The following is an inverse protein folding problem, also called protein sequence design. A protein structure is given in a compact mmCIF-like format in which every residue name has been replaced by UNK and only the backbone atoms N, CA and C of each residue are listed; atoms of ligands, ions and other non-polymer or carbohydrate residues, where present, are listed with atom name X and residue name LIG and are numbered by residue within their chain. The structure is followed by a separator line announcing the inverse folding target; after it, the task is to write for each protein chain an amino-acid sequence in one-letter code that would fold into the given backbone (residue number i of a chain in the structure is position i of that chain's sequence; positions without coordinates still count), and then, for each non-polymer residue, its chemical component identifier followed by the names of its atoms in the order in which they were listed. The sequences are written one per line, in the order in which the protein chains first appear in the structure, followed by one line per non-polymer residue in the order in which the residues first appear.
data_IF_603139161895
#
_entry.id   IF_603139161895
#
_cell.length_a   1.000
_cell.length_b   1.000
_cell.length_c   1.000
_cell.angle_alpha   90.00
_cell.angle_beta   90.00
_cell.angle_gamma   90.00
#
_symmetry.space_group_name_H-M   'P 1'
#
loop_
_entity.id
_entity.type
_entity.pdbx_description
1 polymer ?
#
# COMPACT_ATOMS: atom_id res chain seq x y z
N UNK A 1 -12.00 26.96 -21.63
CA UNK A 1 -10.87 26.09 -21.84
C UNK A 1 -11.22 24.88 -20.65
N UNK A 2 -12.70 24.34 -21.07
CA UNK A 2 -12.50 22.77 -22.12
C UNK A 2 -12.17 21.52 -21.34
N UNK A 3 -13.20 21.13 -20.35
CA UNK A 3 -13.21 19.65 -19.71
C UNK A 3 -12.12 18.79 -20.73
N UNK A 4 -12.47 18.58 -21.53
CA UNK A 4 -11.88 17.94 -22.82
C UNK A 4 -9.94 17.57 -22.55
N UNK A 5 -9.70 18.68 -22.64
CA UNK A 5 -8.02 18.50 -22.43
C UNK A 5 -7.84 18.24 -21.03
N UNK A 6 -8.38 17.72 -20.07
CA UNK A 6 -7.75 17.76 -18.97
C UNK A 6 -8.21 15.98 -18.93
N UNK A 7 -9.36 15.57 -19.61
CA UNK A 7 -9.61 14.21 -19.25
C UNK A 7 -8.43 13.68 -20.43
N UNK A 8 -7.84 13.91 -21.42
CA UNK A 8 -6.78 13.39 -22.15
C UNK A 8 -5.37 13.37 -21.51
N UNK A 9 -4.70 14.52 -20.38
CA UNK A 9 -3.77 14.60 -19.48
C UNK A 9 -4.15 13.81 -18.87
N UNK A 10 -5.18 13.51 -18.24
CA UNK A 10 -5.11 12.40 -17.21
C UNK A 10 -5.55 11.17 -18.02
N UNK A 11 -5.81 10.81 -18.75
CA UNK A 11 -5.28 9.56 -19.34
C UNK A 11 -4.23 9.27 -19.96
N UNK A 12 -3.03 10.22 -20.10
CA UNK A 12 -2.10 10.01 -20.68
C UNK A 12 -0.94 9.83 -19.43
N UNK A 13 -1.25 10.39 -18.56
CA UNK A 13 -0.85 10.61 -16.87
C UNK A 13 -0.88 8.99 -16.41
N UNK A 14 -2.01 8.10 -16.42
CA UNK A 14 -2.73 6.63 -16.37
C UNK A 14 -1.66 6.48 -17.09
N UNK A 15 -1.35 6.29 -18.65
CA UNK A 15 -0.75 5.53 -19.18
C UNK A 15 0.77 5.57 -18.99
N UNK A 16 1.26 6.48 -18.49
CA UNK A 16 2.95 6.35 -18.06
C UNK A 16 3.03 5.58 -17.23
N UNK A 17 2.49 6.22 -16.08
CA UNK A 17 2.21 5.15 -14.34
C UNK A 17 2.47 3.68 -14.99
N UNK A 18 1.36 3.49 -15.52
CA UNK A 18 1.16 2.16 -15.81
C UNK A 18 2.77 1.39 -16.04
N UNK A 19 3.17 2.20 -17.67
CA UNK A 19 3.84 1.48 -18.13
C UNK A 19 5.60 1.61 -16.79
N UNK A 20 5.39 2.82 -16.48
CA UNK A 20 7.14 2.81 -15.63
C UNK A 20 6.60 1.51 -14.59
N UNK A 21 5.07 1.68 -13.65
CA UNK A 21 5.30 0.74 -12.88
C UNK A 21 5.93 -0.81 -13.07
N UNK A 22 4.63 -1.20 -14.47
CA UNK A 22 5.36 -2.51 -15.23
C UNK A 22 6.79 -2.61 -15.46
N UNK A 23 7.76 -1.40 -15.94
CA UNK A 23 9.08 -1.94 -15.98
C UNK A 23 9.81 -1.82 -15.24
N UNK A 24 9.53 -1.37 -14.25
CA UNK A 24 9.84 -1.22 -12.87
C UNK A 24 9.97 -2.41 -11.99
N UNK A 25 8.77 -2.77 -11.80
CA UNK A 25 8.68 -4.20 -11.02
C UNK A 25 9.44 -5.48 -11.70
N UNK A 26 9.14 -5.80 -13.34
CA UNK A 26 10.31 -6.34 -13.77
C UNK A 26 11.94 -5.92 -13.76
N UNK A 27 12.17 -4.48 -13.95
CA UNK A 27 13.60 -4.45 -14.37
C UNK A 27 14.49 -3.48 -12.76
N UNK A 28 13.59 -3.22 -11.91
CA UNK A 28 14.05 -2.38 -10.80
C UNK A 28 13.86 -0.54 -12.08
N UNK A 29 13.89 0.08 -10.86
CA UNK A 29 13.82 1.32 -10.58
C UNK A 29 15.47 2.10 -11.72
N UNK A 30 16.58 1.54 -11.22
CA UNK A 30 18.18 1.92 -11.49
C UNK A 30 18.19 1.77 -13.18
N UNK A 31 17.42 0.56 -13.77
CA UNK A 31 17.91 -0.30 -15.02
C UNK A 31 16.45 0.38 -15.86
N UNK A 32 15.43 0.89 -15.49
CA UNK A 32 14.59 1.54 -16.00
C UNK A 32 14.65 2.91 -17.13
N UNK A 33 14.53 3.01 -18.57
CA UNK A 33 14.62 4.63 -18.89
C UNK A 33 13.51 5.02 -19.16
N UNK A 34 13.39 6.39 -18.86
CA UNK A 34 12.63 7.22 -19.46
C UNK A 34 12.06 7.16 -21.09
N UNK A 35 13.03 6.56 -21.64
CA UNK A 35 12.58 6.23 -22.95
C UNK A 35 11.91 4.87 -23.32
N UNK A 36 12.30 4.02 -22.18
CA UNK A 36 11.59 2.73 -22.34
C UNK A 36 10.34 2.60 -21.92
N UNK A 37 10.20 3.75 -21.09
CA UNK A 37 8.73 3.90 -20.55
C UNK A 37 7.72 4.69 -21.50
N UNK A 38 8.25 6.12 -22.18
CA UNK A 38 7.81 6.67 -22.98
C UNK A 38 7.21 5.41 -24.17
N UNK A 39 7.95 4.75 -24.78
CA UNK A 39 8.07 3.78 -25.86
C UNK A 39 6.60 3.30 -25.59
N UNK A 40 6.89 2.10 -24.08
CA UNK A 40 6.19 1.27 -23.91
C UNK A 40 4.51 1.86 -23.78
N UNK A 41 4.60 3.41 -23.04
CA UNK A 41 2.87 3.94 -22.87
C UNK A 41 2.47 4.55 -23.96
N UNK A 42 3.45 4.43 -25.21
CA UNK A 42 3.26 5.00 -26.61
C UNK A 42 3.00 6.83 -26.51
N UNK A 43 3.89 7.33 -25.81
CA UNK A 43 3.72 8.76 -25.58
C UNK A 43 4.93 9.32 -26.11
N UNK A 44 5.09 10.72 -26.40
CA UNK A 44 6.43 11.76 -26.36
C UNK A 44 7.43 11.37 -25.51
N UNK A 45 8.51 11.68 -24.87
CA UNK A 45 9.48 11.69 -23.71
C UNK A 45 8.83 13.06 -23.01
N UNK A 46 8.70 14.09 -23.58
CA UNK A 46 8.33 15.22 -22.96
C UNK A 46 7.17 15.28 -22.02
N UNK A 47 6.34 14.42 -22.42
CA UNK A 47 4.93 14.09 -21.78
C UNK A 47 5.03 13.45 -20.27
N UNK A 48 6.29 12.43 -20.12
CA UNK A 48 7.01 12.11 -18.88
C UNK A 48 7.36 13.54 -17.79
N UNK A 49 7.92 14.59 -18.96
CA UNK A 49 8.76 15.36 -18.00
C UNK A 49 7.98 16.52 -17.10
N UNK A 50 6.90 16.57 -18.38
CA UNK A 50 5.00 17.36 -18.34
C UNK A 50 4.56 17.21 -17.12
N UNK A 51 4.73 15.95 -17.11
CA UNK A 51 3.31 15.51 -15.77
C UNK A 51 4.19 14.68 -14.45
N UNK A 52 5.63 14.61 -14.75
CA UNK A 52 6.04 13.89 -13.07
C UNK A 52 7.49 14.74 -13.07
N UNK A 53 7.69 15.76 -13.38
CA UNK A 53 9.02 16.46 -13.54
C UNK A 53 9.83 15.56 -13.50
N UNK A 54 10.36 14.53 -14.51
CA UNK A 54 11.41 13.53 -14.84
C UNK A 54 11.10 12.37 -14.25
N UNK A 55 11.86 11.38 -14.14
CA UNK A 55 12.25 10.19 -13.67
C UNK A 55 12.25 10.01 -12.35
N UNK A 56 12.91 11.14 -11.43
CA UNK A 56 12.63 10.71 -10.48
C UNK A 56 11.17 10.72 -9.51
N UNK A 57 10.25 11.99 -10.11
CA UNK A 57 8.95 12.23 -9.92
C UNK A 57 7.98 11.25 -10.17
N UNK A 58 8.60 10.93 -11.30
CA UNK A 58 7.86 9.63 -11.58
C UNK A 58 7.54 8.20 -11.15
N UNK A 59 9.25 7.89 -10.69
CA UNK A 59 9.20 6.94 -9.65
C UNK A 59 7.90 7.48 -8.10
N UNK A 60 8.40 8.53 -7.57
CA UNK A 60 7.63 9.09 -6.51
C UNK A 60 6.30 8.86 -6.80
N UNK A 61 6.01 8.71 -7.94
CA UNK A 61 4.01 8.86 -8.14
C UNK A 61 3.43 6.63 -8.53
N UNK A 62 5.13 6.25 -9.01
CA UNK A 62 4.81 4.30 -9.31
C UNK A 62 4.78 4.43 -7.57
N UNK A 63 5.43 4.90 -6.60
CA UNK A 63 5.69 4.31 -5.45
C UNK A 63 3.96 4.86 -4.68
N UNK A 64 3.67 5.67 -4.75
CA UNK A 64 2.48 6.68 -4.10
C UNK A 64 0.96 5.87 -5.06
N UNK A 65 1.44 5.13 -6.02
CA UNK A 65 0.03 4.67 -6.87
C UNK A 65 0.15 2.91 -5.94
N UNK A 66 1.55 2.01 -6.10
CA UNK A 66 2.07 1.40 -5.84
C UNK A 66 1.40 1.17 -3.76
N UNK A 67 1.27 2.28 -3.37
CA UNK A 67 1.03 2.03 -1.67
C UNK A 67 -0.63 2.42 -1.55
N UNK A 68 -1.20 3.70 -2.51
CA UNK A 68 -2.76 3.93 -2.66
C UNK A 68 -3.29 2.17 -3.34
N UNK A 69 -2.83 1.71 -4.07
CA UNK A 69 -3.41 0.05 -4.09
C UNK A 69 -3.79 -0.74 -2.94
N UNK A 70 -3.15 -0.76 -2.29
CA UNK A 70 -3.27 -1.46 -1.11
C UNK A 70 -4.03 -0.63 0.13
N UNK A 71 -3.42 0.58 0.39
CA UNK A 71 -3.90 1.89 1.57
C UNK A 71 -4.09 3.27 0.59
N UNK A 72 -5.38 3.55 0.58
CA UNK A 72 -6.08 4.37 -0.15
C UNK A 72 -6.21 5.28 1.24
N UNK A 73 -5.68 6.50 0.66
CA UNK A 73 -4.96 7.87 2.53
C UNK A 73 -6.95 8.16 2.78
N UNK A 74 -7.61 8.34 1.24
CA UNK A 74 -9.00 8.70 1.33
C UNK A 74 -9.52 8.09 2.28
N UNK A 75 -10.20 6.96 1.71
CA UNK A 75 -10.30 5.80 2.07
C UNK A 75 -10.29 5.19 3.80
N UNK A 76 -8.76 5.84 4.03
CA UNK A 76 -8.77 5.19 5.15
C UNK A 76 -9.17 6.20 6.39
N UNK A 77 -8.88 7.66 6.05
CA UNK A 77 -9.86 8.57 6.56
C UNK A 77 -11.01 8.61 7.01
N UNK A 78 -11.77 8.41 5.54
CA UNK A 78 -13.40 8.16 5.75
C UNK A 78 -13.57 7.50 6.65
N UNK A 79 -13.01 6.14 6.95
CA UNK A 79 -13.03 4.68 7.89
C UNK A 79 -12.69 5.33 9.21
N UNK A 80 -12.17 5.75 9.56
CA UNK A 80 -11.42 6.51 10.64
C UNK A 80 -13.09 7.68 11.18
N UNK A 81 -12.87 8.31 10.31
CA UNK A 81 -14.61 9.03 10.72
C UNK A 81 -15.36 8.35 10.67
N UNK A 82 -16.04 7.36 10.37
CA UNK A 82 -17.59 6.28 10.47
C UNK A 82 -17.81 6.21 11.91
N UNK A 83 -19.32 6.70 11.98
CA UNK A 83 -19.63 5.76 12.99
C UNK A 83 -19.55 4.39 13.70
N UNK A 84 -18.88 3.63 12.59
CA UNK A 84 -18.32 2.24 13.02
C UNK A 84 -17.77 2.51 14.23
N UNK A 85 -18.05 1.01 15.27
CA UNK A 85 -17.11 0.93 16.50
C UNK A 85 -15.35 0.72 16.41
N UNK A 86 -14.48 1.03 16.86
CA UNK A 86 -13.35 0.69 16.58
C UNK A 86 -12.85 -0.74 15.64
N UNK A 87 -13.20 -2.14 16.41
CA UNK A 87 -12.95 -3.09 16.14
C UNK A 87 -13.67 -3.08 14.43
N UNK A 88 -14.85 -3.12 14.31
CA UNK A 88 -15.55 -3.15 13.12
C UNK A 88 -14.69 -2.02 12.02
N UNK A 89 -14.37 -1.23 12.03
CA UNK A 89 -13.03 0.06 11.78
C UNK A 89 -11.41 -1.17 11.40
N UNK A 90 -10.81 -1.60 12.08
CA UNK A 90 -10.02 -2.84 11.74
C UNK A 90 -10.72 -3.75 11.05
N UNK A 91 -11.68 -4.41 10.82
CA UNK A 91 -12.40 -5.33 10.40
C UNK A 91 -12.25 -4.74 8.62
N UNK A 92 -12.95 -4.11 8.69
CA UNK A 92 -12.87 -2.98 7.08
C UNK A 92 -11.80 -2.60 7.10
N UNK A 93 -10.60 -2.28 7.60
CA UNK A 93 -9.13 -2.47 6.87
C UNK A 93 -8.60 -3.51 6.69
N UNK A 94 -8.97 -4.83 7.14
CA UNK A 94 -8.37 -6.27 7.02
C UNK A 94 -9.08 -6.77 5.61
N UNK A 95 -10.92 -6.37 5.49
CA UNK A 95 -11.46 -6.41 4.28
C UNK A 95 -10.84 -5.92 3.14
N UNK A 96 -10.45 -4.56 3.17
CA UNK A 96 -9.66 -3.87 2.13
C UNK A 96 -8.27 -4.59 1.95
N UNK A 97 -7.57 -4.73 2.92
CA UNK A 97 -6.15 -5.33 2.08
C UNK A 97 -6.21 -6.68 1.78
N UNK A 98 -6.97 -7.53 2.53
CA UNK A 98 -7.12 -8.82 2.19
C UNK A 98 -8.51 -8.78 0.28
N UNK A 99 -8.52 -8.23 0.42
CA UNK A 99 -9.26 -8.30 -1.18
C UNK A 99 -8.49 -7.52 -2.23
N UNK A 100 -7.08 -7.57 -1.82
CA UNK A 100 -6.30 -7.19 -2.62
C UNK A 100 -5.48 -8.71 -2.51
N UNK A 101 -5.41 -9.07 -2.04
CA UNK A 101 -4.57 -10.65 -2.19
C UNK A 101 -5.10 -11.31 -3.48
N UNK A 102 -6.29 -11.11 -3.73
CA UNK A 102 -6.78 -12.24 -4.79
C UNK A 102 -6.58 -11.80 -6.16
N UNK A 103 -5.95 -10.50 -6.42
CA UNK A 103 -5.70 -9.83 -7.68
C UNK A 103 -3.91 -10.33 -7.65
N UNK A 104 -4.13 -11.12 -8.88
CA UNK A 104 -2.71 -11.74 -9.40
C UNK A 104 -1.78 -10.58 -10.36
N UNK A 105 -0.60 -11.15 -10.47
CA UNK A 105 0.33 -10.48 -11.46
C UNK A 105 0.47 -8.96 -11.33
N UNK A 106 -0.34 -7.92 -10.38
CA UNK A 106 0.11 -6.59 -10.37
C UNK A 106 1.49 -5.85 -10.30
N UNK A 107 1.67 -5.12 -10.42
CA UNK A 107 2.62 -4.74 -10.57
C UNK A 107 3.20 -3.68 -9.40
N UNK A 108 2.08 -3.38 -8.93
CA UNK A 108 1.90 -2.73 -7.91
C UNK A 108 2.84 -3.64 -6.45
N UNK A 109 2.73 -4.88 -5.94
CA UNK A 109 3.05 -5.74 -5.26
C UNK A 109 4.62 -5.94 -5.49
N UNK A 110 5.05 -6.11 -6.81
CA UNK A 110 6.50 -6.40 -7.10
C UNK A 110 7.33 -5.17 -6.53
N UNK A 111 6.73 -3.53 -6.98
CA UNK A 111 7.47 -2.88 -6.60
C UNK A 111 7.80 -2.73 -5.18
N UNK A 112 6.09 -2.63 -4.31
CA UNK A 112 6.47 -2.73 -2.66
C UNK A 112 6.99 -3.83 -2.19
N UNK A 113 7.31 -4.64 -3.00
CA UNK A 113 8.73 -5.54 -2.22
C UNK A 113 9.79 -5.73 -2.20
N UNK A 114 9.83 -4.74 -3.30
CA UNK A 114 11.47 -4.29 -3.80
C UNK A 114 12.09 -3.54 -3.14
N UNK A 115 11.08 -2.27 -2.61
CA UNK A 115 11.18 -1.18 -1.97
C UNK A 115 11.45 -1.81 -0.28
N UNK A 116 10.65 -3.03 -0.05
CA UNK A 116 10.99 -3.46 1.81
C UNK A 116 12.18 -4.29 1.83
N UNK A 117 12.69 -5.22 0.10
CA UNK A 117 14.44 -5.72 0.56
C UNK A 117 15.21 -4.58 0.52
N UNK A 118 15.44 -3.88 -0.66
CA UNK A 118 15.78 -3.28 -1.01
C UNK A 118 15.63 -1.29 -1.22
N UNK A 119 15.73 -0.72 0.16
CA UNK A 119 15.20 0.73 0.08
C UNK A 119 15.81 1.51 -0.77
N UNK A 120 15.30 2.02 -1.75
CA UNK A 120 15.52 3.39 -2.29
C UNK A 120 15.42 4.81 -1.48
N UNK A 121 16.15 5.83 -1.81
CA UNK A 121 15.58 6.95 -1.27
C UNK A 121 14.43 7.68 -1.11
N UNK A 122 13.89 7.79 -2.57
CA UNK A 122 12.58 7.60 -2.90
C UNK A 122 11.22 6.87 -1.85
N UNK A 123 11.89 6.06 -1.39
CA UNK A 123 10.83 5.35 -0.42
C UNK A 123 10.92 6.49 0.86
N UNK A 124 12.44 6.77 1.33
CA UNK A 124 12.44 7.30 2.49
C UNK A 124 11.44 8.51 2.96
N UNK A 125 11.81 9.37 1.17
CA UNK A 125 11.18 10.64 1.00
C UNK A 125 9.33 10.49 1.24
N UNK A 126 8.82 9.49 0.96
CA UNK A 126 7.93 8.68 0.53
C UNK A 126 7.03 8.61 2.23
N UNK A 127 8.00 7.83 2.85
CA UNK A 127 7.37 7.11 4.37
C UNK A 127 7.83 9.00 5.06
N UNK A 128 8.07 10.09 5.02
CA UNK A 128 8.28 10.99 5.57
C UNK A 128 6.89 12.04 4.99
N UNK A 129 6.34 11.62 3.87
CA UNK A 129 4.83 12.41 3.36
C UNK A 129 3.70 11.57 3.46
N UNK A 130 3.67 10.86 2.22
CA UNK A 130 1.65 10.05 2.23
C UNK A 130 2.49 8.86 3.51
N UNK A 131 3.53 8.00 3.52
CA UNK A 131 3.24 6.88 3.89
C UNK A 131 3.13 7.57 5.50
N UNK A 132 3.72 8.39 5.70
CA UNK A 132 3.87 9.18 7.40
C UNK A 132 1.91 9.25 7.71
N UNK A 133 1.59 9.90 6.83
CA UNK A 133 0.33 10.10 7.21
C UNK A 133 -0.87 8.31 7.21
N UNK A 134 -0.51 7.72 6.20
CA UNK A 134 -1.07 6.67 5.98
C UNK A 134 -0.99 5.79 7.86
N UNK A 135 0.39 6.25 7.66
CA UNK A 135 0.73 5.32 9.33
C UNK A 135 -0.40 5.64 10.93
N UNK A 136 0.09 7.24 10.42
CA UNK A 136 -0.64 8.04 11.40
C UNK A 136 -2.60 7.44 11.80
N UNK A 137 -2.98 7.34 10.35
CA UNK A 137 -4.42 6.89 10.41
C UNK A 137 -4.71 5.58 10.97
N UNK A 138 -3.77 4.22 10.52
CA UNK A 138 -3.50 3.24 11.05
C UNK A 138 -3.20 3.00 12.40
N UNK A 139 -2.43 3.94 12.70
CA UNK A 139 -1.86 3.85 14.58
C UNK A 139 -2.99 4.52 15.39
N UNK A 140 -3.83 5.40 14.54
CA UNK A 140 -5.21 5.75 15.66
C UNK A 140 -6.40 4.50 15.47
N UNK A 141 -6.92 3.89 14.46
CA UNK A 141 -7.73 2.75 14.37
C UNK A 141 -6.97 1.95 15.67
N UNK A 142 -6.24 1.75 15.39
CA UNK A 142 -5.24 0.50 16.28
C UNK A 142 -4.97 1.23 17.77
N UNK A 143 -5.37 2.48 18.23
CA UNK A 143 -5.04 3.15 19.32
C UNK A 143 -7.16 2.68 19.85
N UNK A 144 -7.64 3.08 18.51
CA UNK A 144 -8.97 2.99 19.52
C UNK A 144 -9.54 1.57 19.85
N UNK A 145 -8.89 0.41 19.54
CA UNK A 145 -9.10 -0.68 19.41
C UNK A 145 -8.61 -1.38 20.94
N UNK A 146 -7.05 -0.83 21.12
CA UNK A 146 -6.54 -1.31 22.09
C UNK A 146 -6.51 -0.55 23.09
N UNK A 147 -7.22 0.40 23.18
CA UNK A 147 -7.31 1.24 24.19
C UNK A 147 -6.23 1.98 24.64
N UNK A 148 -5.13 1.94 24.23
CA UNK A 148 -3.63 1.92 24.79
C UNK A 148 -3.48 3.80 23.97
N UNK A 149 -2.81 4.48 24.22
CA UNK A 149 -3.05 6.05 23.92
C UNK A 149 -2.38 5.99 22.82
N UNK A 150 -2.35 6.93 22.02
CA UNK A 150 -1.49 7.27 21.09
C UNK A 150 0.15 7.76 20.68
N UNK A 151 0.62 8.29 21.71
CA UNK A 151 1.84 8.87 21.97
C UNK A 151 2.45 7.45 22.93
N UNK A 152 1.62 6.29 23.08
CA UNK A 152 2.53 5.27 23.99
C UNK A 152 3.47 4.41 22.92
N UNK A 153 4.79 4.57 23.66
CA UNK A 153 5.88 3.73 22.76
C UNK A 153 5.35 1.96 22.96
N UNK A 154 4.66 1.40 22.83
CA UNK A 154 3.92 0.42 22.63
C UNK A 154 3.16 0.05 21.28
N UNK A 155 2.63 0.96 20.75
CA UNK A 155 1.56 1.42 20.33
C UNK A 155 2.02 0.78 19.00
N UNK A 156 3.50 1.29 18.76
CA UNK A 156 4.23 0.80 17.48
C UNK A 156 4.22 -0.45 17.09
N UNK A 157 4.65 -1.43 18.45
CA UNK A 157 4.44 -2.47 18.46
C UNK A 157 2.90 -3.38 17.92
N UNK A 158 2.52 -2.72 18.43
CA UNK A 158 0.47 -3.01 17.92
C UNK A 158 0.75 -3.07 16.78
N UNK A 159 1.10 -1.84 16.32
CA UNK A 159 0.81 -1.72 14.96
C UNK A 159 1.25 -2.24 13.21
N UNK A 160 2.56 -2.86 14.05
CA UNK A 160 3.47 -3.99 13.35
C UNK A 160 2.67 -5.21 13.70
N UNK A 161 2.37 -5.17 14.53
CA UNK A 161 2.07 -7.07 14.94
C UNK A 161 0.56 -7.46 14.42
N UNK A 162 -0.04 -6.17 14.32
CA UNK A 162 -1.66 -6.18 13.00
C UNK A 162 -1.40 -6.05 11.68
N UNK A 163 -0.59 -4.97 11.29
CA UNK A 163 -0.53 -4.75 10.06
C UNK A 163 0.72 -6.00 8.83
N UNK A 164 1.82 -6.10 10.13
CA UNK A 164 2.91 -7.18 8.99
C UNK A 164 2.25 -8.46 8.64
N UNK A 165 1.79 -9.33 9.50
CA UNK A 165 0.78 -10.57 8.44
C UNK A 165 -0.10 -10.24 7.50
N UNK A 166 -0.69 -8.95 7.25
CA UNK A 166 -1.75 -8.89 5.40
C UNK A 166 -0.58 -8.54 5.02
N UNK A 167 0.94 -7.76 5.02
CA UNK A 167 1.67 -7.31 4.29
C UNK A 167 2.54 -8.78 3.71
N UNK A 168 2.90 -9.47 4.95
CA UNK A 168 3.30 -10.74 4.45
C UNK A 168 2.49 -11.67 2.94
N UNK A 169 1.01 -11.62 3.78
CA UNK A 169 0.39 -12.04 2.79
C UNK A 169 0.20 -11.20 1.11
N UNK A 170 0.44 -10.51 1.38
CA UNK A 170 1.06 -9.41 -0.08
C UNK A 170 2.24 -9.95 -0.56
N UNK A 171 3.19 -10.28 -0.03
CA UNK A 171 4.22 -10.19 -0.59
C UNK A 171 4.39 -12.13 -0.99
N UNK A 172 3.81 -12.47 -0.38
CA UNK A 172 3.53 -14.01 -0.05
C UNK A 172 2.95 -14.67 -2.05
N UNK A 173 2.20 -14.24 -2.31
CA UNK A 173 1.40 -14.44 -3.60
C UNK A 173 2.40 -14.33 -4.77
N UNK A 174 3.27 -13.78 -4.64
CA UNK A 174 4.16 -13.27 -6.13
C UNK A 174 5.39 -14.54 -5.88
N UNK A 175 5.56 -15.80 -6.08
CA UNK A 175 5.97 -16.98 -5.85
C UNK A 175 6.54 -17.59 -4.60
N UNK A 176 6.13 -17.74 -3.65
CA UNK A 176 6.28 -18.78 -2.66
C UNK A 176 6.31 -19.59 -3.02
N UNK A 177 7.53 -20.52 -2.43
CA UNK A 177 7.47 -22.09 -3.16
C UNK A 177 6.72 -22.89 -1.34
N UNK A 178 6.68 -24.03 -1.74
CA UNK A 178 6.05 -25.06 -0.48
C UNK A 178 4.80 -25.08 -0.22
N UNK A 179 4.20 -24.96 1.35
CA UNK A 179 3.47 -24.56 1.83
C UNK A 179 2.78 -23.44 1.63
N UNK A 180 3.27 -22.32 1.38
CA UNK A 180 2.44 -20.93 1.32
C UNK A 180 2.29 -21.00 0.12
N UNK A 181 2.18 -21.58 -1.03
CA UNK A 181 1.26 -21.39 -2.49
C UNK A 181 0.18 -21.71 -1.88
N UNK A 182 -0.52 -22.39 -1.47
CA UNK A 182 -1.86 -22.34 -0.87
C UNK A 182 -2.57 -21.46 -0.42
N UNK A 183 -1.98 -20.05 -0.07
CA UNK A 183 -2.34 -19.20 1.13
C UNK A 183 -3.47 -18.26 0.18
N UNK A 184 -3.09 -17.83 -1.31
CA UNK A 184 -3.91 -17.44 -1.83
C UNK A 184 -5.51 -18.06 -2.41
N UNK A 185 -5.30 -19.58 -2.06
CA UNK A 185 -6.47 -19.86 -2.35
C UNK A 185 -7.52 -19.92 -1.36
N UNK A 186 -7.16 -19.56 0.42
CA UNK A 186 -7.51 -19.41 1.42
C UNK A 186 -8.92 -18.62 0.99
N UNK A 187 -10.02 -18.66 1.38
CA UNK A 187 -11.37 -17.98 1.07
C UNK A 187 -11.12 -16.42 2.07
N UNK A 188 -11.19 -15.16 1.07
CA UNK A 188 -10.98 -14.06 2.14
C UNK A 188 -11.17 -13.19 3.41
N UNK A 189 -12.49 -14.22 3.44
CA UNK A 189 -13.54 -14.20 4.81
C UNK A 189 -12.87 -14.74 6.16
N UNK A 190 -11.97 -16.25 5.74
CA UNK A 190 -11.95 -16.76 6.45
C UNK A 190 -10.49 -16.12 6.81
N UNK A 191 -9.59 -15.36 6.25
CA UNK A 191 -8.23 -14.44 6.20
C UNK A 191 -8.64 -13.65 7.71
N UNK A 192 -9.89 -12.70 6.87
CA UNK A 192 -10.38 -11.46 7.75
C UNK A 192 -10.78 -11.91 9.27
N UNK A 193 -10.99 -12.85 9.39
CA UNK A 193 -11.99 -13.01 10.85
C UNK A 193 -10.80 -14.29 11.50
N UNK A 194 -10.11 -14.70 10.61
CA UNK A 194 -8.60 -15.33 11.92
C UNK A 194 -7.21 -13.99 11.93
N UNK A 195 -7.75 -12.92 11.08
CA UNK A 195 -6.38 -11.82 11.41
C UNK A 195 -7.28 -11.00 12.52
N UNK A 196 -9.03 -10.86 12.38
CA UNK A 196 -9.59 -10.38 13.53
C UNK A 196 -8.90 -10.75 14.99
N UNK A 197 -9.35 -12.09 15.34
CA UNK A 197 -9.36 -12.79 15.98
C UNK A 197 -7.96 -12.76 16.91
N UNK A 198 -6.99 -12.60 15.75
CA UNK A 198 -5.53 -13.18 17.03
C UNK A 198 -4.99 -10.79 17.31
N UNK A 199 -5.45 -10.41 16.44
CA UNK A 199 -5.42 -9.01 16.36
C UNK A 199 -6.18 -8.32 17.93
N UNK A 200 -6.98 -8.74 17.53
CA UNK A 200 -8.22 -8.00 19.16
C UNK A 200 -7.66 -8.86 19.98
N UNK A 201 -7.21 -9.98 20.28
CA UNK A 201 -7.12 -10.70 21.40
C UNK A 201 -5.62 -10.40 21.92
N UNK A 202 -4.59 -10.06 21.00
CA UNK A 202 -3.08 -9.64 21.28
C UNK A 202 -3.37 -8.23 21.56
N UNK A 203 -3.91 -7.33 21.23
CA UNK A 203 -4.08 -5.75 21.24
C UNK A 203 -5.07 -5.76 22.80
N UNK A 204 -6.09 -6.59 23.35
CA UNK A 204 -6.52 -6.96 24.83
C UNK A 204 -5.18 -7.23 25.63
N UNK A 205 -4.66 -8.38 25.19
CA UNK A 205 -3.43 -8.65 25.70
C UNK A 205 -2.27 -7.68 26.24
N UNK A 206 -1.97 -6.72 25.09
CA UNK A 206 -1.37 -5.46 25.02
C UNK A 206 -1.58 -4.50 26.22
N UNK A 207 -2.97 -4.30 25.84
CA UNK A 207 -3.48 -3.24 26.87
C UNK A 207 -3.18 -3.62 28.13
N UNK A 208 -3.32 -5.08 28.81
CA UNK A 208 -2.95 -5.32 29.91
C UNK A 208 -1.64 -5.17 30.67
N UNK A 209 -0.69 -5.58 29.49
CA UNK A 209 1.19 -5.38 29.74
C UNK A 209 0.95 -3.80 29.85
N UNK A 210 0.68 -2.72 29.23
CA UNK A 210 1.49 -1.01 29.12
C UNK A 210 0.11 -0.74 29.83
N UNK A 211 -0.62 -0.75 31.31
CA UNK A 211 -1.00 -0.30 32.42
C UNK A 211 -0.46 -0.18 33.35
#
# INVERSE_FOLDING_TARGET
MSRAGRSDGDLTKSKILDAAGRLIAQNGFAKTTSKAIAKLAEVDLAAINYHFDGRDGLYRAVLAEAHTHYIDEEKLLALLNSSRTPTEKLEVFFETLISKLVETDVWHSKVFIRELFSPTTHLYDFMQTEGARKFLLIKKIISQVSGIDENHPALLACVLSTVAPCMMLIIADSNLPGPLKNVSKVEPALLVKHLMTFSVAGLAAAKQLYR
#
